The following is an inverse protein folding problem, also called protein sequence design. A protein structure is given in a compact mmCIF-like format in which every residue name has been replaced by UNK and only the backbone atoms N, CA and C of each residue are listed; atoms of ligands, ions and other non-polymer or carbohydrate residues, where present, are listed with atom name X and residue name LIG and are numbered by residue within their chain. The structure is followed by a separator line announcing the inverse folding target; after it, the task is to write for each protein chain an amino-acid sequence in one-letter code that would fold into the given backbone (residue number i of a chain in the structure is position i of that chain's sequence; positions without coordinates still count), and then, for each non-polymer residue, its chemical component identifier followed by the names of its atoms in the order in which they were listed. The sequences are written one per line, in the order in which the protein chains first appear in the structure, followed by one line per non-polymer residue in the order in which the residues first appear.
data_IF_052106912923
#
_entry.id   IF_052106912923
#
_cell.length_a   1.000
_cell.length_b   1.000
_cell.length_c   1.000
_cell.angle_alpha   90.00
_cell.angle_beta   90.00
_cell.angle_gamma   90.00
#
_symmetry.space_group_name_H-M   'P 1'
#
loop_
_entity.id
_entity.type
_entity.pdbx_description
1 polymer ?
#
# COMPACT_ATOMS: atom_id res chain seq x y z
N UNK A 1 -7.78 -38.88 30.71
CA UNK A 1 -6.39 -39.06 30.00
C UNK A 1 -5.95 -37.93 30.18
N UNK A 2 -4.80 -38.23 30.42
CA UNK A 2 -3.63 -36.83 31.08
C UNK A 2 -2.42 -37.17 29.72
N UNK A 3 -1.96 -36.26 29.40
CA UNK A 3 -0.53 -37.22 28.61
C UNK A 3 0.54 -36.16 29.13
N UNK A 4 1.47 -36.51 29.95
CA UNK A 4 2.33 -36.35 30.26
C UNK A 4 3.45 -35.59 29.39
N UNK A 5 4.19 -34.85 30.36
CA UNK A 5 5.57 -34.13 29.65
C UNK A 5 6.58 -34.72 29.13
N UNK A 6 7.74 -33.67 28.67
CA UNK A 6 8.87 -33.66 29.13
C UNK A 6 9.42 -32.80 27.96
N UNK A 7 11.03 -32.37 28.30
CA UNK A 7 11.43 -31.16 27.75
C UNK A 7 12.93 -30.63 27.06
N UNK A 8 13.18 -30.36 26.32
CA UNK A 8 14.64 -30.08 26.14
C UNK A 8 15.08 -28.91 26.46
N UNK A 9 16.04 -28.40 27.23
CA UNK A 9 17.05 -27.31 27.43
C UNK A 9 17.93 -26.93 26.28
N UNK A 10 18.44 -25.69 26.76
CA UNK A 10 19.79 -25.24 26.50
C UNK A 10 20.61 -24.59 25.09
N UNK A 11 20.48 -23.46 24.88
CA UNK A 11 21.45 -22.95 24.40
C UNK A 11 21.22 -21.26 24.57
N UNK A 12 21.45 -19.86 25.09
CA UNK A 12 22.83 -19.52 25.35
C UNK A 12 23.62 -19.14 24.55
N UNK A 13 23.42 -17.76 23.83
CA UNK A 13 24.33 -16.98 23.58
C UNK A 13 23.95 -15.40 23.07
N UNK A 14 23.73 -14.34 24.21
CA UNK A 14 25.27 -13.69 24.71
C UNK A 14 26.02 -12.91 23.54
N UNK A 15 24.69 -12.17 23.70
CA UNK A 15 25.25 -10.56 23.04
C UNK A 15 24.83 -9.36 23.68
N UNK A 16 25.41 -9.22 25.09
CA UNK A 16 25.63 -7.84 25.64
C UNK A 16 26.12 -6.56 24.63
N UNK A 17 25.39 -6.01 23.96
CA UNK A 17 26.44 -4.43 23.62
C UNK A 17 26.41 -3.80 24.28
N UNK A 18 27.64 -3.48 24.50
CA UNK A 18 27.85 -2.61 25.72
C UNK A 18 28.08 -1.72 24.94
N UNK A 19 27.12 -0.47 24.49
CA UNK A 19 26.61 0.95 24.49
C UNK A 19 27.96 1.75 25.27
N UNK A 20 28.86 1.67 25.06
CA UNK A 20 30.15 2.78 25.57
C UNK A 20 29.93 4.04 24.60
N UNK A 21 28.87 4.99 25.66
CA UNK A 21 28.86 6.43 24.91
C UNK A 21 29.95 6.82 25.98
N UNK A 22 31.34 6.93 24.93
CA UNK A 22 31.93 7.99 25.39
C UNK A 22 31.68 8.63 23.88
N UNK A 23 31.94 10.03 24.69
CA UNK A 23 31.63 11.42 23.62
C UNK A 23 32.76 11.42 22.31
N UNK A 24 32.09 11.25 21.36
CA UNK A 24 32.44 12.05 19.94
C UNK A 24 32.01 13.73 19.64
N UNK A 25 32.73 14.69 19.89
CA UNK A 25 31.96 15.73 19.52
C UNK A 25 31.96 15.60 18.00
N UNK A 26 31.77 15.31 17.11
CA UNK A 26 32.09 15.16 15.72
C UNK A 26 30.75 16.34 14.77
N UNK A 27 31.26 16.89 14.62
CA UNK A 27 30.66 18.05 13.19
C UNK A 27 30.05 16.46 12.64
N UNK A 28 28.97 16.26 12.57
CA UNK A 28 27.89 15.05 11.50
C UNK A 28 27.47 16.21 10.53
N UNK A 29 28.65 16.55 9.73
CA UNK A 29 28.41 16.70 8.03
C UNK A 29 27.65 15.55 7.92
N UNK A 30 26.39 15.43 7.79
CA UNK A 30 25.85 14.55 7.53
C UNK A 30 25.47 13.57 6.25
N UNK A 31 25.91 13.23 5.03
CA UNK A 31 25.39 12.67 3.55
C UNK A 31 24.97 12.30 3.48
N UNK A 32 24.45 10.65 4.75
CA UNK A 32 23.75 9.87 4.99
C UNK A 32 22.10 10.29 5.41
N UNK A 33 22.12 11.32 5.78
CA UNK A 33 21.02 12.19 6.29
C UNK A 33 20.19 12.70 5.18
N UNK A 34 21.20 13.44 4.08
CA UNK A 34 20.99 14.23 3.01
C UNK A 34 20.33 13.14 1.93
N UNK A 35 21.08 12.24 2.01
CA UNK A 35 20.75 10.88 1.06
C UNK A 35 19.45 9.78 1.31
N UNK A 36 19.24 10.01 2.51
CA UNK A 36 17.69 9.41 3.05
C UNK A 36 16.90 10.58 2.73
N UNK A 37 17.02 11.45 2.95
CA UNK A 37 15.99 12.58 2.44
C UNK A 37 15.58 12.84 1.12
N UNK A 38 16.80 13.07 0.48
CA UNK A 38 16.39 12.51 -1.47
C UNK A 38 15.91 11.15 -1.33
N UNK A 39 16.48 9.86 -1.22
CA UNK A 39 15.06 8.61 -1.41
C UNK A 39 13.97 8.83 -1.35
N UNK A 40 13.70 9.40 0.27
CA UNK A 40 11.94 9.31 0.62
C UNK A 40 11.25 10.30 -0.16
N UNK A 41 12.15 11.34 -0.68
CA UNK A 41 11.36 12.71 -1.21
C UNK A 41 11.25 11.67 -2.81
N UNK A 42 11.76 11.02 -3.41
CA UNK A 42 12.08 10.24 -4.46
C UNK A 42 10.74 9.54 -4.61
N UNK A 43 10.79 8.72 -3.77
CA UNK A 43 9.97 7.68 -3.11
C UNK A 43 8.74 8.42 -3.39
N UNK A 44 7.94 9.11 -2.25
CA UNK A 44 6.98 9.92 -2.17
C UNK A 44 6.28 10.73 -3.90
N UNK A 45 6.79 11.18 -4.78
CA UNK A 45 6.98 11.77 -5.61
C UNK A 45 6.47 11.06 -6.87
N UNK A 46 7.71 9.22 -6.60
CA UNK A 46 6.92 7.99 -7.41
C UNK A 46 5.59 7.58 -6.77
N UNK A 47 5.14 7.53 -5.63
CA UNK A 47 4.26 7.24 -5.05
C UNK A 47 2.50 8.26 -5.51
N UNK A 48 2.82 9.75 -5.62
CA UNK A 48 2.07 10.43 -5.82
C UNK A 48 1.33 10.57 -7.54
N UNK A 49 2.88 10.02 -8.33
CA UNK A 49 2.67 9.17 -10.02
C UNK A 49 1.65 8.62 -10.05
N UNK A 50 1.65 7.09 -8.91
CA UNK A 50 1.04 6.10 -9.06
C UNK A 50 -0.59 6.05 -8.57
N UNK A 51 -0.63 7.51 -8.07
CA UNK A 51 -2.30 7.85 -7.68
C UNK A 51 -2.47 8.30 -8.94
N UNK A 52 -2.02 9.61 -9.38
CA UNK A 52 -2.67 10.02 -10.66
C UNK A 52 -2.68 8.57 -11.99
N UNK A 53 -1.82 7.35 -12.01
CA UNK A 53 -2.14 6.42 -12.77
C UNK A 53 -3.42 6.00 -12.47
N UNK A 54 -3.76 5.65 -11.02
CA UNK A 54 -4.56 4.57 -10.27
C UNK A 54 -5.92 5.78 -10.75
N UNK A 55 -6.21 6.54 -10.67
CA UNK A 55 -7.14 7.88 -11.07
C UNK A 55 -7.52 7.88 -12.59
N UNK A 56 -6.36 7.71 -13.31
CA UNK A 56 -6.43 7.53 -14.94
C UNK A 56 -7.50 6.07 -15.17
N UNK A 57 -7.19 5.35 -14.50
CA UNK A 57 -7.52 3.98 -14.51
C UNK A 57 -8.76 3.87 -13.62
N UNK A 58 -9.45 4.15 -12.79
CA UNK A 58 -10.79 4.90 -12.40
C UNK A 58 -11.49 5.23 -13.33
N UNK A 59 -11.46 6.13 -14.56
CA UNK A 59 -11.58 7.05 -15.44
C UNK A 59 -12.19 6.06 -16.21
N UNK A 60 -11.62 5.43 -17.27
CA UNK A 60 -11.43 4.43 -18.11
C UNK A 60 -12.45 3.34 -17.61
N UNK A 61 -12.45 3.04 -15.82
CA UNK A 61 -12.95 1.91 -15.82
C UNK A 61 -14.40 2.08 -15.96
N UNK A 62 -14.87 3.60 -15.22
CA UNK A 62 -15.98 4.74 -15.47
C UNK A 62 -16.72 4.47 -16.63
N UNK A 63 -16.11 4.98 -17.87
CA UNK A 63 -16.04 5.02 -19.34
C UNK A 63 -16.99 3.60 -20.04
N UNK A 64 -16.03 2.58 -19.62
CA UNK A 64 -16.83 1.35 -19.52
C UNK A 64 -17.96 0.40 -18.77
N UNK A 65 -18.53 1.17 -18.44
CA UNK A 65 -19.76 0.77 -17.32
C UNK A 65 -21.19 1.13 -18.51
N UNK A 66 -20.94 2.21 -19.36
CA UNK A 66 -21.77 2.74 -20.10
C UNK A 66 -22.28 1.39 -20.70
N UNK A 67 -21.49 0.17 -20.92
CA UNK A 67 -21.83 -0.90 -21.59
C UNK A 67 -22.14 -2.26 -21.21
N UNK A 68 -22.17 -2.09 -19.79
CA UNK A 68 -22.21 -3.09 -18.75
C UNK A 68 -23.88 -3.38 -18.36
N UNK A 69 -23.96 -4.55 -18.14
CA UNK A 69 -25.58 -5.11 -17.91
C UNK A 69 -26.00 -4.73 -16.70
N UNK A 70 -27.33 -4.07 -16.02
CA UNK A 70 -27.52 -3.62 -14.94
C UNK A 70 -27.29 -4.28 -13.41
N UNK A 71 -27.14 -5.89 -13.67
CA UNK A 71 -27.10 -6.87 -12.71
C UNK A 71 -25.89 -6.32 -12.39
N UNK A 72 -24.95 -6.47 -13.25
CA UNK A 72 -23.40 -6.23 -12.68
C UNK A 72 -22.92 -4.72 -12.19
N UNK A 73 -23.45 -3.96 -12.79
CA UNK A 73 -23.23 -2.68 -12.72
C UNK A 73 -22.98 -1.95 -11.11
N UNK A 74 -23.83 -2.41 -10.34
CA UNK A 74 -23.95 -2.47 -9.23
C UNK A 74 -22.42 -2.33 -8.16
N UNK A 75 -21.98 -3.64 -8.53
CA UNK A 75 -20.90 -4.42 -8.13
C UNK A 75 -19.67 -3.66 -8.44
N UNK A 76 -19.68 -3.29 -9.94
CA UNK A 76 -18.21 -2.40 -10.38
C UNK A 76 -18.52 -0.82 -10.14
N UNK A 77 -19.77 -0.65 -9.63
CA UNK A 77 -19.86 0.64 -9.04
C UNK A 77 -19.29 1.29 -7.85
N UNK A 78 -19.85 -0.15 -6.89
CA UNK A 78 -19.41 -0.44 -5.47
C UNK A 78 -17.64 -0.47 -5.56
N UNK A 79 -17.50 -1.37 -6.56
CA UNK A 79 -15.69 -1.53 -6.36
C UNK A 79 -14.79 -0.32 -6.82
N UNK A 80 -15.38 0.50 -8.11
CA UNK A 80 -14.75 1.71 -7.98
C UNK A 80 -14.77 2.81 -7.08
N UNK A 81 -16.00 2.87 -6.29
CA UNK A 81 -16.05 3.82 -5.52
C UNK A 81 -15.40 3.61 -4.26
N UNK A 82 -15.00 2.30 -3.80
CA UNK A 82 -13.89 2.10 -2.99
C UNK A 82 -12.45 2.48 -3.40
N UNK A 83 -12.24 1.83 -4.44
CA UNK A 83 -11.06 2.08 -5.26
C UNK A 83 -10.76 3.35 -4.96
N UNK A 84 -11.54 4.43 -5.12
CA UNK A 84 -11.70 6.12 -5.53
C UNK A 84 -11.38 6.81 -3.91
N UNK A 85 -12.21 6.29 -2.91
CA UNK A 85 -12.13 6.28 -1.53
C UNK A 85 -10.20 6.06 -1.00
N UNK A 86 -9.82 4.98 -1.59
CA UNK A 86 -8.63 4.05 -1.09
C UNK A 86 -7.54 4.75 -1.92
N UNK A 87 -7.29 5.23 -2.51
CA UNK A 87 -6.76 6.02 -3.50
C UNK A 87 -6.27 7.88 -2.64
N UNK A 88 -7.93 8.21 -2.01
CA UNK A 88 -7.98 9.36 -1.87
C UNK A 88 -7.22 9.50 -0.56
N UNK A 89 -7.51 8.21 0.25
CA UNK A 89 -6.93 8.17 1.33
C UNK A 89 -4.97 8.16 1.15
N UNK A 90 -4.82 7.13 0.38
CA UNK A 90 -3.43 7.23 -0.28
C UNK A 90 -2.48 8.27 -0.47
N UNK A 91 -3.14 9.24 -0.90
CA UNK A 91 -3.21 10.39 -1.18
C UNK A 91 -2.53 11.51 0.02
N UNK A 92 -4.09 11.39 0.92
CA UNK A 92 -4.00 12.46 2.25
C UNK A 92 -3.03 11.21 3.01
N UNK A 93 -2.56 10.27 3.54
CA UNK A 93 -0.81 9.44 4.22
C UNK A 93 0.11 10.25 3.08
N UNK A 94 -0.01 10.12 2.25
CA UNK A 94 1.57 10.72 1.47
C UNK A 94 1.78 12.05 1.55
N UNK A 95 0.65 12.71 1.88
CA UNK A 95 0.56 14.33 2.52
C UNK A 95 1.16 14.68 3.75
N UNK A 96 0.63 13.53 4.39
CA UNK A 96 1.17 13.69 6.08
C UNK A 96 1.85 13.52 6.52
N UNK A 97 2.17 14.74 7.34
CA UNK A 97 3.57 14.28 8.08
C UNK A 97 3.86 13.83 8.60
N UNK A 98 2.91 12.53 9.65
CA UNK A 98 2.79 11.77 10.30
C UNK A 98 2.26 10.54 10.00
N UNK A 99 2.80 9.86 8.78
CA UNK A 99 2.81 9.12 7.59
C UNK A 99 2.08 7.44 8.00
N UNK A 100 3.03 6.90 9.40
CA UNK A 100 2.46 5.69 9.97
C UNK A 100 1.12 4.73 9.84
N UNK A 101 0.09 5.64 10.52
CA UNK A 101 -1.09 5.34 10.84
C UNK A 101 -1.52 5.39 9.49
N UNK A 102 -1.84 6.81 9.13
CA UNK A 102 -2.65 7.38 7.60
C UNK A 102 -2.13 5.77 6.04
N UNK A 103 -0.73 5.15 6.12
CA UNK A 103 -0.26 4.69 5.48
C UNK A 103 -1.28 3.11 5.95
N UNK A 104 -0.94 2.98 6.88
CA UNK A 104 -1.24 1.34 7.31
C UNK A 104 -3.24 1.22 6.89
N UNK A 105 -3.72 2.69 7.64
CA UNK A 105 -5.45 2.63 7.14
C UNK A 105 -5.12 2.48 5.28
N UNK A 106 -4.70 3.50 4.49
CA UNK A 106 -4.31 3.49 3.38
C UNK A 106 -4.37 2.33 3.07
N UNK A 107 -3.43 1.46 2.95
CA UNK A 107 -3.15 -0.01 2.70
C UNK A 107 -4.49 -0.67 2.86
N UNK A 108 -4.74 -0.82 4.38
CA UNK A 108 -6.14 -1.60 4.54
C UNK A 108 -7.26 -1.31 3.28
N UNK A 109 -7.81 0.08 3.45
CA UNK A 109 -8.17 0.35 1.83
C UNK A 109 -8.12 0.31 0.44
N UNK A 110 -6.80 -0.17 0.33
CA UNK A 110 -6.59 -0.90 -0.87
C UNK A 110 -6.62 -1.88 -1.43
N UNK A 111 -6.24 -3.14 -0.31
CA UNK A 111 -6.65 -4.40 -0.23
C UNK A 111 -8.45 -4.52 -0.19
N UNK A 112 -9.06 -3.59 0.45
CA UNK A 112 -10.26 -4.08 0.41
C UNK A 112 -10.80 -3.19 -1.28
N UNK A 113 -10.31 -2.19 -1.63
CA UNK A 113 -10.62 -1.62 -2.85
C UNK A 113 -10.43 -3.02 -4.09
N UNK A 114 -9.21 -3.38 -3.52
CA UNK A 114 -8.15 -4.63 -4.75
C UNK A 114 -9.19 -5.83 -4.81
N UNK A 115 -9.70 -6.31 -3.60
CA UNK A 115 -10.96 -7.46 -3.35
C UNK A 115 -12.24 -7.30 -3.61
N UNK A 116 -12.66 -5.82 -3.89
CA UNK A 116 -14.30 -5.77 -4.62
C UNK A 116 -13.74 -6.11 -6.14
N UNK A 117 -12.68 -4.95 -6.17
CA UNK A 117 -12.69 -5.09 -8.01
C UNK A 117 -12.68 -6.77 -8.44
N UNK A 118 -11.17 -7.55 -7.58
CA UNK A 118 -11.34 -8.83 -8.14
C UNK A 118 -13.05 -9.47 -8.42
N UNK A 119 -13.57 -9.14 -7.18
CA UNK A 119 -15.01 -9.52 -7.28
C UNK A 119 -15.80 -9.38 -8.10
N UNK A 120 -15.91 -7.76 -8.57
CA UNK A 120 -16.77 -7.35 -9.75
C UNK A 120 -16.25 -7.75 -10.69
N UNK A 121 -14.53 -8.42 -11.39
CA UNK A 121 -14.29 -8.68 -12.49
C UNK A 121 -14.72 -10.10 -12.65
N UNK A 122 -14.78 -10.75 -11.55
CA UNK A 122 -15.16 -12.38 -11.81
C UNK A 122 -17.19 -12.25 -12.50
N UNK A 123 -17.21 -11.08 -12.17
CA UNK A 123 -18.73 -11.44 -13.10
C UNK A 123 -19.51 -10.32 -14.45
N UNK A 124 -17.66 -10.04 -14.96
CA UNK A 124 -17.99 -9.45 -15.88
C UNK A 124 -17.09 -9.66 -16.85
N UNK A 125 -17.30 -9.83 -17.80
CA UNK A 125 -16.48 -10.42 -18.87
C UNK A 125 -15.81 -9.00 -20.15
N UNK A 126 -15.10 -9.16 -21.17
CA UNK A 126 -14.43 -8.45 -22.40
C UNK A 126 -13.73 -6.74 -21.58
N UNK A 127 -13.96 -6.12 -22.25
CA UNK A 127 -13.27 -4.96 -22.09
C UNK A 127 -13.15 -4.66 -20.31
N UNK A 128 -14.45 -4.64 -20.32
CA UNK A 128 -14.53 -4.12 -18.86
C UNK A 128 -13.88 -4.81 -17.52
N UNK A 129 -13.65 -6.16 -18.12
CA UNK A 129 -13.19 -7.09 -17.00
C UNK A 129 -11.50 -6.84 -17.34
N UNK A 130 -11.21 -6.08 -18.31
CA UNK A 130 -9.81 -6.09 -18.24
C UNK A 130 -9.51 -4.88 -17.94
N UNK A 131 -10.44 -3.24 -17.90
CA UNK A 131 -10.15 -2.11 -17.47
C UNK A 131 -10.16 -2.47 -15.71
N UNK A 132 -10.94 -3.49 -15.39
CA UNK A 132 -10.96 -3.79 -13.88
C UNK A 132 -9.82 -4.43 -13.18
N UNK A 133 -9.78 -5.46 -14.04
CA UNK A 133 -7.96 -5.79 -14.03
C UNK A 133 -7.05 -4.76 -13.84
N UNK A 134 -6.54 -4.11 -14.64
CA UNK A 134 -5.69 -3.12 -15.02
C UNK A 134 -5.84 -1.94 -13.94
N UNK A 135 -7.27 -1.78 -13.26
CA UNK A 135 -7.12 -1.03 -12.08
C UNK A 135 -6.42 -1.50 -10.76
N UNK A 136 -6.95 -2.85 -10.77
CA UNK A 136 -6.13 -3.95 -9.86
C UNK A 136 -5.13 -3.71 -9.74
N UNK A 137 -4.16 -3.80 -10.77
CA UNK A 137 -2.97 -3.41 -11.09
C UNK A 137 -2.04 -2.32 -10.37
N UNK A 138 -2.78 -1.21 -10.97
CA UNK A 138 -2.79 0.13 -10.37
C UNK A 138 -2.93 0.37 -9.04
N UNK A 139 -3.79 -0.37 -8.28
CA UNK A 139 -3.50 -0.55 -6.81
C UNK A 139 -2.50 -0.99 -6.25
N UNK A 140 -2.61 -2.36 -6.68
CA UNK A 140 -1.18 -2.71 -6.07
C UNK A 140 -0.07 -2.41 -6.31
N UNK A 141 0.13 -1.79 -7.46
CA UNK A 141 1.67 -0.72 -7.88
C UNK A 141 1.20 -0.04 -6.84
N UNK A 142 0.43 0.54 -6.51
CA UNK A 142 0.20 2.24 -5.30
C UNK A 142 0.55 1.53 -3.89
N UNK A 143 -0.13 0.34 -3.25
CA UNK A 143 0.23 -0.38 -2.22
C UNK A 143 2.04 -0.56 -1.78
N UNK A 144 2.67 -1.33 -3.06
CA UNK A 144 4.00 -1.04 -3.09
C UNK A 144 4.81 -0.05 -2.58
N UNK A 145 4.60 0.79 -3.38
CA UNK A 145 5.00 1.95 -3.30
C UNK A 145 4.40 2.99 -1.97
N UNK A 146 3.12 3.10 -1.55
CA UNK A 146 2.94 2.98 -0.06
C UNK A 146 4.10 2.59 0.94
N UNK A 147 4.22 1.37 0.92
CA UNK A 147 5.07 0.72 1.97
C UNK A 147 6.55 0.59 1.61
N UNK A 148 6.72 1.23 0.37
CA UNK A 148 7.89 1.56 0.60
C UNK A 148 8.46 3.46 0.92
N UNK A 149 7.50 4.24 1.26
CA UNK A 149 7.35 5.37 1.52
C UNK A 149 7.36 5.41 3.13
N UNK A 150 7.09 4.17 3.88
CA UNK A 150 7.14 4.18 5.03
C UNK A 150 8.10 3.13 5.72
N UNK A 151 8.99 2.75 4.92
CA UNK A 151 9.85 2.13 5.25
C UNK A 151 11.28 2.60 5.76
#
# INVERSE_FOLDING_TARGET
MRTDRIPAAAAAAGTALVLALAGCSTDVDSPELEQLGESISSAVESAQASVDDARGAIDEARARLEGVAPEARAGIEDAIASSTTAIDDAQAALDAADASSAVAEAEAGLADARAKLDAAAANVDGVTRSALEALSAKIDELSQRLEATAS
#
